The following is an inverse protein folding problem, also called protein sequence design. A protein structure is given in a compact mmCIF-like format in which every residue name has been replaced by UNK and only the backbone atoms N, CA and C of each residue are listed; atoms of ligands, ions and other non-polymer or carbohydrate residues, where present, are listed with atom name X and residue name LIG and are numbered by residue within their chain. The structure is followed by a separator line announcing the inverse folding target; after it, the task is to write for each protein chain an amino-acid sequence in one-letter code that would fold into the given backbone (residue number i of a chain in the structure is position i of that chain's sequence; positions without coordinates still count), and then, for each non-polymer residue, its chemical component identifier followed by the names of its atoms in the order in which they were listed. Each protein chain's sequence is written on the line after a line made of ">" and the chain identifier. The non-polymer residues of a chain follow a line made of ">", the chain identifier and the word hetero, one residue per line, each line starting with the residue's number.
data_IF_471793877270
#
_entry.id   IF_471793877270
#
_cell.length_a   1.000
_cell.length_b   1.000
_cell.length_c   1.000
_cell.angle_alpha   90.00
_cell.angle_beta   90.00
_cell.angle_gamma   90.00
#
_symmetry.space_group_name_H-M   'P 1'
#
loop_
_entity.id
_entity.type
_entity.pdbx_description
1 polymer ?
#
# COMPACT_ATOMS: atom_id res chain seq x y z
N UNK A 1 15.70 3.04 -42.49
CA UNK A 1 16.13 2.72 -40.61
C UNK A 1 18.08 3.09 -40.85
N UNK A 2 18.28 2.60 -41.54
CA UNK A 2 19.85 2.43 -42.23
C UNK A 2 20.67 3.73 -41.96
N UNK A 3 20.18 4.63 -42.88
CA UNK A 3 20.10 6.19 -43.11
C UNK A 3 20.13 6.89 -42.16
N UNK A 4 19.18 6.77 -41.33
CA UNK A 4 18.71 7.56 -40.32
C UNK A 4 19.80 7.29 -38.88
N UNK A 5 20.26 5.93 -38.68
CA UNK A 5 21.24 5.16 -37.69
C UNK A 5 22.71 5.86 -38.43
N UNK A 6 23.16 6.31 -39.39
CA UNK A 6 24.66 6.50 -40.05
C UNK A 6 24.20 7.90 -40.06
N UNK A 7 23.06 8.51 -40.53
CA UNK A 7 23.34 10.28 -39.37
C UNK A 7 23.54 10.70 -38.35
N UNK A 8 22.82 9.97 -37.81
CA UNK A 8 22.54 9.90 -36.03
C UNK A 8 24.01 9.55 -35.67
N UNK A 9 24.74 8.66 -35.92
CA UNK A 9 26.09 8.17 -35.59
C UNK A 9 27.22 9.80 -36.03
N UNK A 10 27.01 10.19 -37.30
CA UNK A 10 27.88 11.40 -37.52
C UNK A 10 27.58 12.31 -37.02
N UNK A 11 26.21 12.82 -36.69
CA UNK A 11 25.87 13.78 -35.45
C UNK A 11 26.27 13.59 -34.87
N UNK A 12 26.28 12.57 -33.98
CA UNK A 12 26.74 12.21 -32.41
C UNK A 12 28.33 12.19 -32.33
N UNK A 13 29.27 11.94 -33.34
CA UNK A 13 30.50 12.31 -33.40
C UNK A 13 31.07 13.28 -33.55
N UNK A 14 30.66 14.43 -34.34
CA UNK A 14 30.79 15.96 -34.22
C UNK A 14 30.73 16.32 -33.24
N UNK A 15 29.60 16.51 -32.45
CA UNK A 15 29.33 16.71 -31.00
C UNK A 15 29.48 15.59 -30.11
N UNK A 16 30.14 14.69 -30.04
CA UNK A 16 30.36 13.60 -28.61
C UNK A 16 30.20 14.38 -27.01
N UNK A 17 30.09 15.11 -26.90
CA UNK A 17 30.01 15.84 -25.52
C UNK A 17 28.45 16.39 -25.14
N UNK A 18 27.95 17.08 -26.22
CA UNK A 18 26.74 17.48 -26.22
C UNK A 18 25.84 16.26 -26.21
N UNK A 19 26.02 15.30 -27.68
CA UNK A 19 24.88 14.01 -27.24
C UNK A 19 25.14 13.18 -26.23
N UNK A 20 26.46 13.34 -25.62
CA UNK A 20 26.29 12.32 -24.07
C UNK A 20 25.65 12.82 -23.26
N UNK A 21 25.51 13.97 -22.81
CA UNK A 21 25.48 15.01 -21.86
C UNK A 21 23.64 14.49 -22.19
N UNK A 22 22.97 14.82 -23.41
CA UNK A 22 21.75 15.01 -23.44
C UNK A 22 21.26 13.78 -23.19
N UNK A 23 21.81 12.26 -23.54
CA UNK A 23 21.72 11.21 -23.68
C UNK A 23 21.29 11.09 -21.88
N UNK A 24 22.37 11.34 -21.08
CA UNK A 24 22.24 11.18 -19.84
C UNK A 24 21.23 11.64 -18.67
N UNK A 25 20.87 13.09 -19.54
CA UNK A 25 20.00 13.50 -19.02
C UNK A 25 18.66 12.91 -19.32
N UNK A 26 18.26 12.51 -20.69
CA UNK A 26 17.55 11.59 -20.65
C UNK A 26 17.27 10.56 -19.39
N UNK A 27 17.98 9.60 -19.69
CA UNK A 27 18.13 8.32 -18.47
C UNK A 27 18.03 8.70 -17.53
N UNK A 28 19.06 9.88 -17.18
CA UNK A 28 18.35 10.38 -15.64
C UNK A 28 16.96 10.19 -15.25
N UNK A 29 16.41 11.53 -16.10
CA UNK A 29 14.85 11.94 -16.25
C UNK A 29 14.09 10.33 -16.50
N UNK A 30 14.71 9.34 -16.67
CA UNK A 30 14.11 8.03 -17.35
C UNK A 30 14.37 6.71 -15.74
N UNK A 31 15.46 6.96 -15.12
CA UNK A 31 15.77 6.51 -13.62
C UNK A 31 14.65 6.88 -12.43
N UNK A 32 14.63 8.32 -12.54
CA UNK A 32 13.99 9.32 -11.89
C UNK A 32 12.59 8.34 -12.00
N UNK A 33 11.97 9.01 -13.13
CA UNK A 33 10.77 8.45 -13.04
C UNK A 33 9.57 6.92 -12.72
N UNK A 34 10.89 6.62 -13.22
CA UNK A 34 10.89 4.58 -12.99
C UNK A 34 11.30 4.26 -11.61
N UNK A 35 11.93 4.77 -10.86
CA UNK A 35 12.42 4.90 -9.16
C UNK A 35 10.52 5.43 -8.25
N UNK A 36 10.04 6.58 -8.49
CA UNK A 36 9.50 7.36 -7.93
C UNK A 36 8.06 6.67 -8.30
N UNK A 37 7.56 6.23 -9.73
CA UNK A 37 6.34 5.29 -9.39
C UNK A 37 6.56 3.69 -9.27
N UNK A 38 7.43 3.31 -9.33
CA UNK A 38 8.06 1.56 -8.74
C UNK A 38 7.79 1.57 -7.11
N UNK A 39 8.58 3.02 -6.22
CA UNK A 39 8.20 2.98 -5.09
C UNK A 39 6.23 3.39 -4.88
N UNK A 40 5.80 4.28 -5.61
CA UNK A 40 4.45 4.45 -5.54
C UNK A 40 3.89 3.49 -5.89
N UNK A 41 3.66 2.35 -6.56
CA UNK A 41 3.62 1.44 -6.46
C UNK A 41 3.46 0.27 -5.74
N UNK A 42 4.71 0.11 -4.44
CA UNK A 42 5.53 -0.58 -3.96
C UNK A 42 4.03 -0.44 -2.55
N UNK A 43 4.02 1.02 -2.74
CA UNK A 43 3.57 1.48 -1.12
C UNK A 43 1.82 1.18 -1.34
N UNK A 44 1.32 1.79 -2.72
CA UNK A 44 0.14 0.78 -2.41
C UNK A 44 -0.16 -0.73 -2.67
N UNK A 45 0.42 -1.42 -2.86
CA UNK A 45 0.81 -2.91 -2.69
C UNK A 45 0.69 -3.26 -0.93
N UNK A 46 1.57 -2.49 -0.55
CA UNK A 46 1.62 -2.43 1.18
C UNK A 46 0.56 -2.13 1.49
N UNK A 47 -0.02 -1.21 1.08
CA UNK A 47 -0.98 -0.68 2.26
C UNK A 47 -2.19 -1.77 1.68
N UNK A 48 -2.71 -1.93 0.40
CA UNK A 48 -3.57 -3.15 -0.08
C UNK A 48 -3.12 -4.57 0.80
N UNK A 49 -2.17 -4.94 0.80
CA UNK A 49 -1.71 -6.29 1.90
C UNK A 49 -1.69 -6.01 3.08
N UNK A 50 -2.07 -4.74 4.02
CA UNK A 50 -2.11 -4.69 5.13
C UNK A 50 -3.44 -4.76 5.36
N UNK A 51 -4.38 -4.22 4.49
CA UNK A 51 -6.09 -4.25 5.04
C UNK A 51 -6.36 -5.98 5.12
N UNK A 52 -5.78 -6.78 4.12
CA UNK A 52 -6.08 -8.15 4.19
C UNK A 52 -5.61 -8.75 5.21
N UNK A 53 -4.53 -8.13 6.67
CA UNK A 53 -3.76 -9.04 7.62
C UNK A 53 -4.57 -8.74 8.81
N UNK A 54 -5.02 -7.22 8.74
CA UNK A 54 -6.04 -7.01 10.09
C UNK A 54 -7.87 -7.23 10.12
N UNK A 55 -8.07 -7.97 9.20
CA UNK A 55 -9.53 -8.15 8.36
C UNK A 55 -10.20 -7.45 7.47
N UNK A 56 -10.84 -7.38 6.46
CA UNK A 56 -11.06 -6.41 5.48
C UNK A 56 -11.89 -5.72 5.23
N UNK A 57 -13.44 -5.88 6.31
CA UNK A 57 -14.30 -5.39 6.19
C UNK A 57 -15.08 -5.14 7.65
N UNK A 58 -14.03 -4.71 8.42
CA UNK A 58 -14.38 -4.85 10.08
C UNK A 58 -14.54 -3.12 10.12
N UNK A 59 -14.68 -2.74 11.51
CA UNK A 59 -15.24 -1.34 12.20
C UNK A 59 -14.82 -2.01 13.99
N UNK A 60 -13.45 -1.54 14.48
CA UNK A 60 -13.42 -1.95 15.91
C UNK A 60 -13.74 -0.70 16.38
N UNK A 61 -14.48 -1.09 17.79
CA UNK A 61 -15.60 0.63 18.80
C UNK A 61 -14.85 -0.12 20.36
N UNK A 62 -14.49 1.05 20.76
CA UNK A 62 -14.40 1.33 22.04
C UNK A 62 -15.10 1.74 22.94
N UNK A 63 -15.92 1.27 23.84
CA UNK A 63 -16.73 1.68 24.58
C UNK A 63 -16.07 2.65 25.49
N UNK A 64 -16.31 3.99 25.60
CA UNK A 64 -15.92 5.16 25.96
C UNK A 64 -16.95 5.81 27.06
N UNK A 65 -16.90 6.87 27.25
CA UNK A 65 -18.01 8.03 27.97
C UNK A 65 -18.85 9.05 27.16
N UNK A 66 -20.06 9.32 27.65
CA UNK A 66 -21.09 10.17 26.53
C UNK A 66 -20.48 11.39 26.75
N UNK A 67 -20.68 11.80 25.21
CA UNK A 67 -20.43 13.68 25.38
C UNK A 67 -21.60 14.33 25.16
N UNK A 68 -22.51 13.71 24.95
CA UNK A 68 -23.68 14.65 24.76
C UNK A 68 -24.90 14.19 26.09
N UNK A 69 -26.11 14.98 26.42
CA UNK A 69 -26.91 14.20 26.63
C UNK A 69 -27.74 13.72 26.06
N UNK A 70 -28.65 12.56 27.00
CA UNK A 70 -29.61 12.01 26.05
C UNK A 70 -30.76 11.69 26.87
N UNK A 71 -31.98 12.30 26.96
CA UNK A 71 -32.99 11.68 27.35
C UNK A 71 -33.28 12.05 29.20
N UNK A 72 -32.92 13.10 29.27
CA UNK A 72 -32.55 13.26 30.28
C UNK A 72 -31.67 13.28 31.31
N UNK A 73 -30.75 12.37 30.91
CA UNK A 73 -28.99 12.35 31.36
C UNK A 73 -28.33 13.11 30.78
N UNK A 74 -27.24 13.27 31.90
CA UNK A 74 -25.85 14.68 31.83
C UNK A 74 -24.97 13.86 30.89
N UNK A 75 -24.25 14.21 29.82
CA UNK A 75 -22.69 13.31 29.74
C UNK A 75 -21.98 13.08 30.39
N UNK A 76 -21.07 12.52 30.49
CA UNK A 76 -19.60 11.90 31.18
C UNK A 76 -20.01 10.32 31.75
N UNK A 77 -21.02 9.98 31.81
CA UNK A 77 -21.48 8.20 31.30
C UNK A 77 -20.32 7.18 30.72
N UNK A 78 -19.88 6.26 31.80
CA UNK A 78 -19.47 5.34 30.79
C UNK A 78 -20.55 4.40 30.14
N UNK A 79 -20.15 3.85 28.91
CA UNK A 79 -21.14 2.90 27.79
C UNK A 79 -20.13 1.79 28.39
N UNK A 80 -20.82 0.83 29.36
CA UNK A 80 -20.85 -0.62 29.16
C UNK A 80 -20.95 -1.77 28.94
N UNK A 81 -20.43 -1.87 27.71
CA UNK A 81 -21.12 -3.39 26.92
C UNK A 81 -20.52 -4.74 27.75
N UNK A 82 -21.17 -5.40 27.29
CA UNK A 82 -20.88 -6.93 27.72
C UNK A 82 -20.92 -7.88 26.42
N UNK A 83 -20.55 -9.12 27.02
CA UNK A 83 -20.72 -10.63 26.04
C UNK A 83 -21.85 -10.46 25.91
N UNK A 84 -23.14 -10.49 26.79
CA UNK A 84 -24.38 -10.61 26.11
C UNK A 84 -24.76 -9.07 25.11
N UNK A 85 -24.07 -7.91 24.74
CA UNK A 85 -24.33 -7.65 23.85
C UNK A 85 -23.90 -7.82 22.40
N UNK A 86 -22.93 -8.65 22.51
CA UNK A 86 -22.76 -9.42 21.03
C UNK A 86 -23.92 -9.90 20.53
N UNK A 87 -24.41 -10.79 21.36
CA UNK A 87 -25.45 -11.84 20.76
C UNK A 87 -26.76 -11.18 20.56
N UNK A 88 -27.10 -9.89 21.78
CA UNK A 88 -28.17 -8.67 21.47
C UNK A 88 -27.92 -7.99 19.68
N UNK A 89 -26.56 -7.77 19.45
CA UNK A 89 -26.35 -6.84 18.16
C UNK A 89 -26.78 -8.42 17.11
N UNK A 90 -25.65 -9.68 17.21
CA UNK A 90 -26.43 -10.06 16.22
C UNK A 90 -27.77 -10.90 16.07
N UNK A 91 -28.29 -10.90 16.94
CA UNK A 91 -29.68 -11.34 16.53
C UNK A 91 -30.74 -10.02 16.39
N UNK A 92 -30.02 -8.54 16.47
CA UNK A 92 -30.69 -7.54 15.52
C UNK A 92 -30.26 -7.43 14.52
N UNK A 93 -29.40 -7.26 13.36
CA UNK A 93 -28.61 -6.91 12.99
C UNK A 93 -28.00 -8.26 12.12
N UNK A 94 -28.91 -9.34 11.77
CA UNK A 94 -28.87 -10.37 10.87
C UNK A 94 -27.89 -10.49 9.34
N UNK A 95 -28.06 -8.95 8.98
CA UNK A 95 -27.30 -8.47 7.88
C UNK A 95 -25.88 -8.43 8.44
N UNK A 96 -25.21 -8.50 9.14
CA UNK A 96 -23.46 -8.26 9.45
C UNK A 96 -22.89 -10.18 9.17
N UNK A 97 -21.72 -9.77 8.66
CA UNK A 97 -21.33 -11.17 8.14
C UNK A 97 -20.78 -11.14 9.52
N UNK A 98 -20.21 -10.87 10.72
CA UNK A 98 -19.79 -11.48 12.04
C UNK A 98 -19.74 -10.00 12.97
N UNK A 99 -20.09 -10.26 14.24
CA UNK A 99 -20.27 -9.39 15.44
C UNK A 99 -19.42 -10.17 16.61
N UNK A 100 -18.25 -9.85 17.06
CA UNK A 100 -17.45 -10.22 17.78
C UNK A 100 -16.82 -8.92 19.10
N UNK A 101 -16.82 -9.60 20.49
CA UNK A 101 -16.52 -8.75 21.34
C UNK A 101 -15.26 -9.47 22.05
N UNK A 102 -14.06 -8.67 22.38
CA UNK A 102 -13.44 -8.82 22.89
C UNK A 102 -13.14 -8.52 24.58
N UNK A 103 -12.64 -9.05 25.20
CA UNK A 103 -12.76 -9.22 26.85
C UNK A 103 -10.97 -9.24 27.03
N UNK A 104 -9.97 -8.19 27.41
CA UNK A 104 -9.02 -8.56 27.72
C UNK A 104 -8.64 -8.69 29.33
N UNK A 105 -7.44 -8.97 29.18
CA UNK A 105 -6.36 -9.53 30.49
C UNK A 105 -4.97 -8.59 30.26
N UNK A 106 -4.57 -7.77 30.38
CA UNK A 106 -3.34 -7.23 29.74
C UNK A 106 -2.27 -8.06 30.58
N UNK A 107 -2.39 -8.12 31.95
CA UNK A 107 -1.44 -9.01 32.31
C UNK A 107 -1.82 -10.14 33.12
N UNK A 108 -1.49 -11.23 32.29
CA UNK A 108 -2.02 -12.43 32.64
C UNK A 108 -0.51 -13.29 32.79
N UNK A 109 -0.49 -14.24 33.38
CA UNK A 109 0.51 -15.10 33.98
C UNK A 109 0.34 -16.52 33.29
N UNK A 110 1.53 -16.17 32.04
CA UNK A 110 1.48 -17.52 31.24
C UNK A 110 2.77 -18.51 31.21
N UNK A 111 2.59 -19.52 31.31
CA UNK A 111 3.98 -20.43 32.35
C UNK A 111 3.66 -21.53 31.47
N UNK A 112 4.99 -21.87 30.69
CA UNK A 112 5.48 -23.41 30.62
C UNK A 112 6.60 -23.82 30.91
N UNK A 113 6.82 -24.87 31.84
CA UNK A 113 8.21 -25.60 32.31
C UNK A 113 8.55 -24.79 33.27
N UNK A 114 9.93 -24.14 32.98
CA UNK A 114 10.29 -23.42 33.95
C UNK A 114 9.99 -21.46 33.75
N UNK A 115 9.65 -21.58 32.11
CA UNK A 115 9.53 -20.35 32.09
C UNK A 115 8.37 -20.04 32.21
N UNK A 116 8.44 -17.98 32.17
CA UNK A 116 7.33 -17.52 32.42
C UNK A 116 6.70 -16.11 32.19
N UNK A 117 5.71 -15.59 31.24
CA UNK A 117 5.84 -14.67 30.54
C UNK A 117 4.45 -13.70 31.06
N UNK A 118 4.29 -12.63 31.31
CA UNK A 118 3.41 -11.62 31.67
C UNK A 118 2.60 -11.20 30.23
N UNK A 119 1.66 -11.78 29.42
CA UNK A 119 1.10 -12.20 28.36
C UNK A 119 -0.36 -10.97 28.10
N UNK A 120 -0.78 -10.52 26.70
CA UNK A 120 -1.93 -10.42 26.78
C UNK A 120 -3.26 -11.63 26.49
N UNK A 121 -4.08 -11.48 27.36
CA UNK A 121 -4.78 -12.78 26.47
C UNK A 121 -6.11 -12.29 26.37
N UNK A 122 -6.64 -12.68 25.42
CA UNK A 122 -8.01 -12.29 24.88
C UNK A 122 -9.38 -13.29 24.96
N UNK A 123 -10.11 -12.97 25.56
CA UNK A 123 -11.63 -13.76 25.04
C UNK A 123 -12.38 -13.46 24.37
N UNK A 124 -12.67 -14.38 23.65
CA UNK A 124 -13.58 -14.15 22.13
C UNK A 124 -14.15 -15.24 21.57
N UNK A 125 -15.53 -14.17 20.71
CA UNK A 125 -15.94 -15.56 20.00
C UNK A 125 -15.46 -16.17 18.47
N UNK A 126 -15.51 -17.85 18.58
CA UNK A 126 -14.77 -18.71 17.89
C UNK A 126 -14.92 -17.82 16.26
N UNK A 127 -15.83 -17.79 15.67
CA UNK A 127 -15.96 -16.20 14.90
C UNK A 127 -13.98 -15.50 14.11
N UNK A 128 -13.79 -14.87 15.67
CA UNK A 128 -12.46 -14.09 15.73
C UNK A 128 -11.86 -15.00 14.83
N UNK A 129 -11.32 -15.77 14.43
CA UNK A 129 -10.33 -16.55 13.47
C UNK A 129 -10.08 -16.07 12.53
N UNK A 130 -11.68 -16.17 11.76
CA UNK A 130 -11.48 -15.36 10.46
C UNK A 130 -11.73 -14.09 10.34
N UNK A 131 -12.34 -13.64 11.29
CA UNK A 131 -12.90 -11.96 11.43
C UNK A 131 -11.05 -11.10 10.68
N UNK A 132 -10.43 -11.79 12.02
CA UNK A 132 -9.44 -10.97 12.62
C UNK A 132 -8.19 -11.78 11.19
N UNK A 133 -8.28 -12.95 11.18
CA UNK A 133 -7.22 -13.73 10.01
C UNK A 133 -5.94 -14.43 10.81
N UNK A 134 -6.65 -14.98 12.00
CA UNK A 134 -5.66 -15.56 13.27
C UNK A 134 -5.99 -17.06 12.18
N UNK A 135 -4.82 -17.37 11.52
CA UNK A 135 -4.69 -18.62 10.66
C UNK A 135 -3.58 -19.33 11.79
N UNK A 136 -3.93 -20.81 11.55
CA UNK A 136 -2.86 -21.42 12.47
C UNK A 136 -2.10 -21.86 11.39
N UNK A 137 -0.54 -22.21 11.86
CA UNK A 137 0.50 -22.92 11.29
C UNK A 137 0.01 -24.73 11.08
N UNK A 138 0.49 -25.20 10.00
CA UNK A 138 0.06 -26.53 10.01
C UNK A 138 0.39 -27.56 11.40
N UNK A 139 -0.63 -28.00 11.26
CA UNK A 139 -0.90 -29.17 12.82
C UNK A 139 -1.57 -28.31 13.97
N UNK A 140 -2.07 -27.28 13.75
CA UNK A 140 -2.70 -26.58 14.64
C UNK A 140 -4.26 -26.39 14.19
N UNK A 141 -4.97 -25.34 15.13
CA UNK A 141 -6.33 -24.90 14.65
C UNK A 141 -6.57 -23.80 15.63
N UNK A 142 -7.62 -23.11 14.88
CA UNK A 142 -8.13 -22.12 15.87
C UNK A 142 -9.63 -22.51 16.81
N UNK A 143 -10.00 -22.40 17.86
CA UNK A 143 -10.77 -22.96 18.46
C UNK A 143 -12.12 -22.37 17.88
N UNK A 144 -12.71 -23.59 17.95
CA UNK A 144 -14.45 -22.91 16.96
C UNK A 144 -15.95 -23.27 17.94
N UNK A 145 -17.30 -23.31 17.49
CA UNK A 145 -18.11 -23.05 18.39
C UNK A 145 -18.34 -23.81 20.06
N UNK A 146 -18.04 -25.50 18.96
CA UNK A 146 -17.88 -26.20 20.64
C UNK A 146 -16.91 -25.97 21.48
N UNK A 147 -15.82 -25.59 21.42
CA UNK A 147 -14.75 -25.14 21.92
C UNK A 147 -15.33 -24.11 23.18
N UNK A 148 -16.20 -22.92 22.43
CA UNK A 148 -16.90 -21.81 23.40
C UNK A 148 -17.92 -22.64 23.82
N UNK A 149 -18.80 -23.26 23.45
CA UNK A 149 -20.30 -23.60 24.08
C UNK A 149 -19.87 -24.50 25.39
N UNK A 150 -18.88 -25.63 24.97
CA UNK A 150 -18.54 -26.38 26.23
C UNK A 150 -17.24 -25.81 27.35
N UNK A 151 -16.95 -24.04 26.73
CA UNK A 151 -16.21 -23.53 27.97
C UNK A 151 -14.64 -24.88 27.58
N UNK A 152 -14.01 -25.33 26.63
CA UNK A 152 -13.14 -25.86 26.85
C UNK A 152 -11.65 -24.94 27.23
N UNK A 153 -10.88 -25.10 27.55
CA UNK A 153 -9.90 -24.48 27.84
C UNK A 153 -8.34 -24.83 26.93
N UNK A 154 -9.14 -24.37 25.99
CA UNK A 154 -8.14 -24.15 24.70
C UNK A 154 -7.63 -22.89 24.86
N UNK A 155 -6.34 -22.78 24.19
CA UNK A 155 -5.35 -22.07 23.65
C UNK A 155 -4.74 -21.52 22.42
N UNK A 156 -5.01 -20.50 22.05
CA UNK A 156 -4.48 -20.10 20.60
C UNK A 156 -3.27 -19.07 20.72
N UNK A 157 -2.12 -19.31 20.47
CA UNK A 157 -1.11 -18.66 20.65
C UNK A 157 -0.56 -17.47 19.41
N UNK A 158 -0.29 -16.22 19.84
CA UNK A 158 0.79 -15.72 18.66
C UNK A 158 1.43 -16.27 18.28
N UNK A 159 2.66 -15.87 16.73
CA UNK A 159 3.67 -16.73 17.29
C UNK A 159 5.42 -16.19 17.86
N UNK A 160 4.98 -15.07 18.36
CA UNK A 160 6.36 -14.13 19.06
C UNK A 160 6.21 -14.92 20.48
N UNK A 161 5.24 -14.83 21.01
CA UNK A 161 4.27 -15.77 22.68
C UNK A 161 4.90 -16.68 22.54
N UNK A 162 4.69 -17.87 21.11
CA UNK A 162 4.78 -19.23 21.53
C UNK A 162 6.31 -19.54 21.42
N UNK A 163 7.48 -18.96 20.63
CA UNK A 163 8.69 -18.32 20.66
C UNK A 163 9.44 -18.31 22.33
N UNK A 164 8.88 -17.69 22.73
CA UNK A 164 9.12 -16.98 23.94
C UNK A 164 8.83 -18.14 25.27
N UNK A 165 7.49 -18.94 24.74
CA UNK A 165 7.31 -19.25 26.02
C UNK A 165 8.40 -20.86 25.62
N UNK A 166 7.98 -21.75 24.22
CA UNK A 166 8.17 -22.62 24.28
C UNK A 166 9.42 -22.76 23.19
N UNK A 167 10.06 -21.88 22.78
CA UNK A 167 11.42 -21.76 22.05
C UNK A 167 11.24 -22.40 20.52
N UNK A 168 11.82 -23.75 20.74
CA UNK A 168 12.22 -24.20 18.98
C UNK A 168 10.95 -25.54 19.47
N UNK A 169 10.09 -25.56 20.65
CA UNK A 169 9.66 -27.04 21.10
C UNK A 169 8.55 -26.54 20.14
N UNK A 170 7.52 -27.32 19.43
CA UNK A 170 5.97 -27.37 18.74
C UNK A 170 5.48 -27.17 20.32
N UNK A 171 4.43 -26.12 20.08
CA UNK A 171 3.32 -25.87 21.15
C UNK A 171 2.30 -26.98 21.13
N UNK A 172 1.60 -27.23 19.95
CA UNK A 172 0.23 -27.63 19.59
C UNK A 172 0.46 -28.96 20.84
N UNK A 173 -0.87 -28.98 21.14
CA UNK A 173 -1.11 -30.44 22.12
C UNK A 173 -0.69 -30.35 23.34
N UNK A 174 0.78 -29.36 23.92
CA UNK A 174 0.58 -29.33 24.80
C UNK A 174 -0.04 -28.70 26.03
N UNK A 175 0.31 -28.38 27.63
CA UNK A 175 -0.39 -27.51 28.44
C UNK A 175 0.19 -26.63 28.47
N UNK A 176 -0.06 -25.09 28.73
CA UNK A 176 0.35 -24.17 29.04
C UNK A 176 -0.36 -23.83 30.46
N UNK A 177 -0.14 -23.05 31.54
CA UNK A 177 -0.95 -22.56 32.60
C UNK A 177 -1.07 -21.22 32.17
N UNK A 178 -2.39 -20.86 32.26
CA UNK A 178 -3.31 -19.04 32.09
C UNK A 178 -3.63 -19.11 33.61
N UNK A 179 -2.59 -17.82 34.35
CA UNK A 179 -2.90 -17.61 35.56
C UNK A 179 -3.13 -19.15 36.68
N UNK A 180 -2.22 -20.14 36.62
CA UNK A 180 -2.33 -21.33 37.18
C UNK A 180 -3.45 -22.21 36.81
N UNK A 181 -4.15 -22.13 35.92
CA UNK A 181 -5.40 -22.58 34.81
C UNK A 181 -4.39 -23.27 33.98
N UNK A 182 -4.40 -24.96 33.98
CA UNK A 182 -4.36 -25.61 32.78
C UNK A 182 -5.17 -25.58 31.68
N UNK A 183 -4.31 -25.18 29.99
CA UNK A 183 -4.92 -25.14 28.79
C UNK A 183 -4.01 -25.37 27.96
N UNK A 184 -5.36 -25.92 26.92
CA UNK A 184 -4.06 -26.88 25.91
C UNK A 184 -4.12 -26.34 24.63
N UNK A 185 -3.04 -25.62 24.20
CA UNK A 185 -2.50 -25.08 22.91
C UNK A 185 -3.02 -26.11 21.35
N UNK A 186 -3.66 -25.36 20.91
CA UNK A 186 -4.78 -25.80 20.08
C UNK A 186 -4.25 -25.49 18.44
N UNK A 187 -3.31 -24.24 18.61
CA UNK A 187 -2.53 -23.58 17.58
C UNK A 187 -1.68 -22.70 18.07
N UNK A 188 -0.38 -22.32 16.85
CA UNK A 188 -0.20 -21.06 16.70
C UNK A 188 -0.18 -20.38 15.46
N UNK A 189 -0.48 -19.20 15.49
CA UNK A 189 -0.60 -18.23 14.41
C UNK A 189 0.76 -18.10 13.48
N UNK A 190 0.18 -18.20 11.98
CA UNK A 190 0.92 -17.72 10.72
C UNK A 190 1.75 -16.52 11.19
N UNK A 191 2.53 -16.45 10.91
CA UNK A 191 3.44 -14.88 11.26
C UNK A 191 2.96 -13.88 10.02
N UNK A 192 1.95 -12.79 10.87
CA UNK A 192 1.59 -11.63 9.68
C UNK A 192 2.05 -10.29 10.41
N UNK A 193 1.83 -9.58 9.13
CA UNK A 193 2.71 -8.69 9.57
C UNK A 193 1.11 -7.18 9.54
N UNK A 194 1.43 -6.46 10.73
CA UNK A 194 0.12 -5.38 11.31
C UNK A 194 0.93 -4.11 11.09
N UNK A 195 0.42 -3.01 10.07
CA UNK A 195 0.46 -1.95 9.98
C UNK A 195 0.20 -1.15 11.22
N UNK A 196 -0.99 -1.25 11.27
CA UNK A 196 -2.53 -0.79 12.49
C UNK A 196 -2.70 -1.84 13.49
N UNK A 197 -2.43 -1.76 14.48
CA UNK A 197 -2.67 -2.57 15.96
C UNK A 197 -3.76 -1.88 16.79
N UNK A 198 -4.61 -1.93 17.35
CA UNK A 198 -4.95 -2.00 18.73
C UNK A 198 -4.86 -3.20 19.87
N UNK A 199 -4.90 -2.18 20.91
CA UNK A 199 -4.37 -2.97 21.96
C UNK A 199 -3.00 -3.77 21.98
N UNK A 200 -2.28 -3.63 20.98
CA UNK A 200 -0.83 -4.18 20.80
C UNK A 200 -0.96 -5.39 19.63
N UNK A 201 0.28 -5.92 19.33
CA UNK A 201 0.25 -6.67 17.95
C UNK A 201 -0.01 -8.11 18.20
N UNK A 202 -0.54 -8.43 17.40
CA UNK A 202 -0.96 -9.85 17.33
C UNK A 202 -0.44 -11.24 17.87
N UNK A 203 1.07 -11.17 17.38
CA UNK A 203 1.97 -11.87 17.48
C UNK A 203 2.32 -12.11 19.01
N UNK A 204 1.76 -10.82 19.93
CA UNK A 204 2.26 -11.28 21.48
C UNK A 204 1.17 -11.37 22.49
N UNK A 205 -0.12 -12.20 21.44
CA UNK A 205 -0.85 -12.71 22.90
C UNK A 205 -1.48 -13.86 22.34
N UNK A 206 -2.45 -14.58 23.69
CA UNK A 206 -2.82 -15.30 23.38
C UNK A 206 -4.51 -15.50 23.53
N UNK A 207 -5.27 -16.21 22.42
CA UNK A 207 -6.53 -16.28 22.73
C UNK A 207 -7.35 -17.16 23.18
N UNK A 208 -8.33 -17.04 23.88
CA UNK A 208 -9.06 -18.60 24.80
C UNK A 208 -10.73 -17.86 24.13
N UNK A 209 -11.44 -18.76 24.11
CA UNK A 209 -13.10 -18.06 24.05
C UNK A 209 -13.81 -17.81 25.17
N UNK A 210 -14.50 -17.05 24.54
CA UNK A 210 -15.00 -16.07 25.78
C UNK A 210 -15.83 -16.53 26.96
N UNK A 211 -16.47 -17.67 26.53
CA UNK A 211 -16.97 -18.06 27.40
C UNK A 211 -16.22 -19.08 28.78
N UNK A 212 -14.79 -19.25 28.35
CA UNK A 212 -14.06 -19.80 29.20
C UNK A 212 -13.37 -18.47 29.93
N UNK A 213 -13.13 -17.11 29.14
CA UNK A 213 -12.25 -15.91 30.06
C UNK A 213 -13.44 -16.23 31.35
N UNK A 214 -14.78 -15.71 30.48
CA UNK A 214 -15.51 -15.44 31.76
C UNK A 214 -15.47 -15.97 32.73
N UNK A 215 -15.54 -17.26 32.89
CA UNK A 215 -15.30 -18.50 33.89
C UNK A 215 -13.62 -18.55 34.42
N UNK A 216 -13.22 -18.07 34.11
CA UNK A 216 -12.21 -17.89 34.37
C UNK A 216 -11.42 -16.46 35.49
N UNK A 217 -11.69 -15.28 34.49
CA UNK A 217 -11.38 -13.85 35.45
C UNK A 217 -13.00 -13.50 35.59
N UNK A 218 -13.84 -14.10 35.77
CA UNK A 218 -15.18 -13.22 36.31
C UNK A 218 -15.43 -12.28 35.61
N UNK A 219 -15.02 -12.08 34.51
CA UNK A 219 -15.46 -10.47 33.78
C UNK A 219 -16.23 -11.39 32.47
N UNK A 220 -17.08 -10.07 32.22
CA UNK A 220 -17.48 -10.17 30.76
C UNK A 220 -17.62 -8.63 30.17
N UNK A 221 -17.40 -8.00 30.39
CA UNK A 221 -17.27 -6.68 30.17
C UNK A 221 -16.52 -6.05 28.88
N UNK A 222 -17.02 -5.99 28.17
CA UNK A 222 -16.01 -5.91 26.37
C UNK A 222 -15.10 -4.84 26.94
N UNK A 223 -13.77 -5.11 26.61
CA UNK A 223 -12.70 -3.66 25.83
C UNK A 223 -12.88 -3.17 24.42
N UNK A 224 -13.61 -4.02 23.86
CA UNK A 224 -13.72 -4.22 21.92
C UNK A 224 -14.93 -4.60 21.70
N UNK A 225 -15.72 -3.79 21.05
CA UNK A 225 -16.94 -4.77 19.85
C UNK A 225 -16.12 -4.48 18.64
N UNK A 226 -15.68 -5.66 17.91
CA UNK A 226 -16.14 -5.70 16.32
C UNK A 226 -17.07 -5.96 15.47
N UNK A 227 -17.08 -5.52 14.41
CA UNK A 227 -18.45 -6.13 13.27
C UNK A 227 -17.87 -5.99 12.16
N UNK A 228 -18.24 -6.88 11.29
CA UNK A 228 -18.03 -6.98 9.79
C UNK A 228 -19.16 -7.08 8.83
N UNK A 229 -19.17 -6.56 7.77
CA UNK A 229 -19.92 -6.67 6.87
C UNK A 229 -19.54 -7.55 5.48
N UNK A 230 -20.41 -7.98 4.58
CA UNK A 230 -20.26 -8.38 3.53
C UNK A 230 -19.53 -7.68 2.61
N UNK A 231 -20.02 -6.50 2.09
CA UNK A 231 -19.44 -5.33 1.45
C UNK A 231 -18.79 -4.00 2.21
N UNK A 232 -17.84 -3.40 1.72
CA UNK A 232 -17.00 -2.23 2.31
C UNK A 232 -18.73 -1.11 2.37
N UNK A 233 -19.11 -0.74 1.70
CA UNK A 233 -20.09 -0.04 1.49
C UNK A 233 -21.09 0.37 2.38
N UNK A 234 -21.49 -1.08 2.95
CA UNK A 234 -22.31 -1.00 3.95
C UNK A 234 -21.77 -0.98 5.29
N UNK A 235 -20.39 -0.58 5.07
CA UNK A 235 -20.30 -0.46 6.94
C UNK A 235 -20.48 0.94 7.61
N UNK A 236 -20.77 2.00 6.71
CA UNK A 236 -21.57 3.17 7.16
C UNK A 236 -22.75 3.00 7.90
N UNK A 237 -23.70 2.56 7.05
CA UNK A 237 -25.12 2.38 7.38
C UNK A 237 -25.31 1.15 8.65
N UNK A 238 -24.71 0.17 8.69
CA UNK A 238 -24.08 -1.08 9.56
C UNK A 238 -23.95 -0.10 10.98
N UNK A 239 -22.92 1.05 11.02
CA UNK A 239 -22.55 1.79 12.34
C UNK A 239 -23.62 2.28 12.32
N UNK A 240 -24.28 3.44 11.87
CA UNK A 240 -25.62 4.35 12.18
C UNK A 240 -26.50 3.07 12.87
N UNK A 241 -27.16 2.50 12.59
CA UNK A 241 -27.63 1.45 13.07
C UNK A 241 -27.45 0.64 14.34
N UNK A 242 -26.14 0.19 14.53
CA UNK A 242 -25.43 -0.26 15.59
C UNK A 242 -25.49 0.64 16.28
N UNK A 243 -25.30 1.86 16.35
CA UNK A 243 -25.47 3.17 17.30
C UNK A 243 -26.80 3.08 18.05
N UNK A 244 -28.07 3.03 17.03
CA UNK A 244 -28.98 3.38 17.30
C UNK A 244 -29.92 2.27 18.51
N UNK A 245 -29.13 0.98 17.84
CA UNK A 245 -29.47 0.28 18.72
C UNK A 245 -28.92 -0.32 20.47
N UNK A 246 -27.59 0.01 19.98
CA UNK A 246 -26.73 0.34 21.14
C UNK A 246 -27.20 1.56 22.13
N UNK A 247 -27.35 2.43 21.66
CA UNK A 247 -27.71 4.10 21.92
C UNK A 247 -29.17 4.08 22.89
N UNK A 248 -30.32 3.02 22.45
CA UNK A 248 -31.50 2.75 22.61
C UNK A 248 -31.10 1.47 24.14
N UNK A 249 -30.38 0.59 24.27
CA UNK A 249 -30.15 0.13 25.35
C UNK A 249 -29.44 0.45 26.78
N UNK A 250 -28.33 1.12 25.97
CA UNK A 250 -27.26 1.76 26.60
C UNK A 250 -27.33 3.05 27.37
N UNK A 251 -28.44 3.99 27.07
CA UNK A 251 -29.10 5.21 27.13
C UNK A 251 -27.88 6.45 26.91
N UNK A 252 -27.86 6.69 26.18
CA UNK A 252 -26.71 7.21 25.01
C UNK A 252 -27.27 7.68 23.34
N UNK A 253 -26.62 9.40 23.02
CA UNK A 253 -27.55 10.09 21.86
C UNK A 253 -26.69 8.82 20.82
N UNK A 254 -27.51 7.88 19.49
CA UNK A 254 -26.79 7.50 18.56
C UNK A 254 -25.91 8.48 18.14
N UNK A 255 -25.94 9.55 17.88
CA UNK A 255 -24.74 10.58 17.15
C UNK A 255 -23.83 10.99 18.15
N UNK A 256 -23.77 10.68 19.11
CA UNK A 256 -22.50 10.43 20.12
C UNK A 256 -21.19 10.00 19.70
N UNK A 257 -20.17 10.24 18.68
CA UNK A 257 -19.12 9.38 18.25
C UNK A 257 -18.18 8.89 19.06
N UNK A 258 -18.32 10.04 20.19
CA UNK A 258 -17.69 9.68 21.90
C UNK A 258 -17.84 8.47 22.41
N UNK A 259 -19.02 8.27 22.54
CA UNK A 259 -19.97 6.67 23.25
C UNK A 259 -19.23 5.77 23.24
N UNK A 260 -19.10 5.45 21.66
CA UNK A 260 -18.38 4.16 20.61
C UNK A 260 -17.85 4.73 20.02
N UNK A 261 -16.34 4.83 20.34
CA UNK A 261 -14.95 5.30 19.74
C UNK A 261 -14.48 4.36 18.78
N UNK A 262 -14.79 4.91 17.37
CA UNK A 262 -15.13 3.92 16.33
C UNK A 262 -13.69 3.87 15.49
N UNK A 263 -12.82 3.04 15.13
CA UNK A 263 -11.98 2.87 14.15
C UNK A 263 -12.60 1.89 13.05
N UNK A 264 -12.78 3.20 11.96
CA UNK A 264 -13.41 2.11 10.55
C UNK A 264 -12.09 1.89 9.64
N UNK A 265 -11.81 0.56 9.86
CA UNK A 265 -10.70 -0.06 9.05
C UNK A 265 -11.17 -0.04 7.53
N UNK A 266 -12.28 0.23 6.62
CA UNK A 266 -12.85 0.58 5.93
C UNK A 266 -12.38 1.75 5.01
N UNK A 267 -12.87 2.78 5.77
CA UNK A 267 -12.82 4.18 5.69
C UNK A 267 -11.16 4.44 5.95
N UNK A 268 -10.41 3.84 6.81
CA UNK A 268 -9.09 4.26 6.65
C UNK A 268 -7.99 3.86 5.71
N UNK A 269 -8.96 2.34 5.16
CA UNK A 269 -8.22 1.79 4.26
C UNK A 269 -9.03 2.66 2.60
N UNK A 270 -9.60 3.19 2.72
CA UNK A 270 -9.90 4.33 1.61
C UNK A 270 -9.06 5.44 1.34
N UNK A 271 -8.71 6.20 2.95
CA UNK A 271 -7.50 7.60 2.90
C UNK A 271 -6.87 7.14 2.44
N UNK A 272 -6.27 5.97 3.45
CA UNK A 272 -4.57 5.47 2.88
C UNK A 272 -4.70 5.08 1.08
N UNK A 273 -5.69 4.62 0.47
CA UNK A 273 -5.70 4.35 -0.92
C UNK A 273 -5.73 5.63 -1.67
N UNK A 274 -6.14 6.61 -1.26
CA UNK A 274 -6.44 7.85 -2.06
C UNK A 274 -4.80 9.06 -1.66
N UNK A 275 -4.40 8.38 -0.43
CA UNK A 275 -2.97 9.28 0.04
C UNK A 275 -2.48 8.95 -0.88
N UNK A 276 -2.33 7.66 -1.07
CA UNK A 276 -1.32 6.37 -2.41
C UNK A 276 -1.28 6.97 -3.89
N UNK A 277 -2.51 7.08 -4.12
CA UNK A 277 -2.92 7.36 -5.42
C UNK A 277 -2.38 9.20 -5.52
N UNK A 278 -2.31 9.87 -4.72
CA UNK A 278 -2.65 11.32 -4.57
C UNK A 278 -0.61 11.14 -4.15
N UNK A 279 -0.01 10.64 -3.80
CA UNK A 279 1.07 10.49 -3.73
C UNK A 279 2.19 10.05 -5.40
N UNK A 280 1.34 9.29 -5.72
CA UNK A 280 1.49 8.46 -6.82
C UNK A 280 1.22 9.79 -7.95
N UNK A 281 0.61 10.20 -8.09
CA UNK A 281 0.18 11.13 -9.27
C UNK A 281 1.24 12.82 -9.03
N UNK A 282 1.55 13.20 -7.72
CA UNK A 282 2.56 13.76 -7.74
C UNK A 282 3.89 13.92 -7.73
N UNK A 283 4.56 12.11 -7.84
CA UNK A 283 6.00 11.67 -8.18
C UNK A 283 5.43 11.57 -9.70
N UNK A 284 4.40 11.30 -10.17
CA UNK A 284 4.41 11.12 -11.63
C UNK A 284 4.19 12.63 -12.42
N UNK A 285 4.03 13.59 -11.92
CA UNK A 285 4.08 14.66 -12.53
C UNK A 285 5.85 15.49 -12.26
N UNK A 286 6.28 14.89 -11.00
CA UNK A 286 7.84 15.31 -10.91
C UNK A 286 8.32 14.34 -11.77
N UNK A 287 8.34 13.15 -12.28
CA UNK A 287 8.71 12.58 -13.06
C UNK A 287 8.77 12.84 -14.76
N UNK A 288 7.24 13.29 -15.27
CA UNK A 288 7.12 13.85 -16.10
C UNK A 288 8.34 15.24 -16.09
N UNK A 289 8.41 16.36 -16.14
CA UNK A 289 8.47 17.49 -15.21
C UNK A 289 10.42 16.92 -15.74
N UNK A 290 10.91 16.37 -15.24
CA UNK A 290 12.62 15.73 -15.20
C UNK A 290 12.67 15.45 -16.29
N UNK A 291 11.63 14.84 -16.90
CA UNK A 291 11.99 13.96 -18.56
C UNK A 291 11.68 15.28 -19.58
N UNK A 292 10.98 16.42 -19.42
CA UNK A 292 10.41 17.59 -20.09
C UNK A 292 11.97 18.59 -20.31
N UNK A 293 12.79 18.64 -19.21
CA UNK A 293 14.12 19.33 -18.97
C UNK A 293 15.21 18.37 -20.15
N UNK A 294 14.96 16.95 -19.83
CA UNK A 294 15.52 16.23 -20.58
C UNK A 294 15.82 15.92 -22.29
N UNK A 295 13.90 16.39 -22.97
CA UNK A 295 13.61 17.40 -23.45
C UNK A 295 13.48 17.98 -24.22
N UNK A 296 14.26 19.13 -22.95
CA UNK A 296 14.55 20.76 -23.92
C UNK A 296 16.11 20.46 -24.21
N UNK A 297 16.73 19.57 -24.04
CA UNK A 297 18.19 18.84 -23.82
C UNK A 297 18.49 18.53 -25.31
N UNK A 298 17.01 17.67 -25.90
CA UNK A 298 17.60 16.93 -26.99
C UNK A 298 16.91 18.23 -28.34
N UNK A 299 15.85 19.23 -28.30
CA UNK A 299 15.35 20.34 -28.39
C UNK A 299 16.68 21.02 -29.17
N UNK A 300 17.33 21.63 -28.15
CA UNK A 300 18.56 22.70 -27.81
C UNK A 300 19.45 21.80 -29.14
N UNK A 301 20.05 20.12 -29.06
CA UNK A 301 20.63 19.93 -30.06
C UNK A 301 20.10 19.85 -31.35
N UNK A 302 18.88 19.56 -31.52
CA UNK A 302 18.55 19.38 -33.07
C UNK A 302 18.29 20.91 -33.64
N UNK A 303 18.23 21.63 -32.54
CA UNK A 303 18.35 23.44 -33.04
C UNK A 303 19.88 23.92 -33.84
N UNK A 304 20.99 22.97 -32.95
CA UNK A 304 22.52 23.74 -33.54
C UNK A 304 22.33 22.64 -34.84
N UNK A 305 21.71 20.96 -34.68
CA UNK A 305 22.05 20.58 -36.16
C UNK A 305 21.45 21.13 -37.12
N UNK A 306 20.08 21.58 -37.22
CA UNK A 306 19.39 22.32 -37.86
C UNK A 306 20.53 23.25 -38.73
N UNK A 307 21.02 24.23 -37.74
CA UNK A 307 21.67 25.49 -38.35
C UNK A 307 22.82 25.04 -38.67
N UNK A 308 23.63 23.87 -38.15
CA UNK A 308 25.16 23.49 -39.24
C UNK A 308 24.05 22.90 -40.25
N UNK A 309 23.81 22.51 -40.58
CA UNK A 309 22.69 22.19 -42.10
C UNK A 309 21.81 23.15 -42.73
N UNK A 310 22.36 23.92 -42.56
CA UNK A 310 21.09 24.98 -43.37
C UNK A 310 21.18 25.02 -44.67
N UNK A 311 22.33 25.38 -44.56
CA UNK A 311 22.93 25.08 -46.19
C UNK A 311 22.31 23.68 -47.00
N UNK A 312 22.48 22.46 -47.06
CA UNK A 312 21.86 21.40 -47.08
C UNK A 312 20.11 21.78 -47.04
N UNK A 313 19.56 22.33 -46.15
CA UNK A 313 18.05 22.07 -46.25
C UNK A 313 17.95 22.99 -47.21
N UNK A 314 18.55 24.06 -47.44
CA UNK A 314 18.36 25.63 -48.28
C UNK A 314 18.16 24.50 -50.33
N UNK A 315 19.46 24.13 -50.16
CA UNK A 315 19.33 23.28 -51.38
C UNK A 315 18.31 22.31 -51.77
N UNK A 316 18.04 22.05 -50.75
CA UNK A 316 16.74 20.51 -51.08
C UNK A 316 15.51 20.93 -50.93
N UNK A 317 15.12 21.95 -50.57
CA UNK A 317 13.89 23.13 -50.42
C UNK A 317 13.99 24.30 -51.92
N UNK A 318 15.14 24.55 -52.53
CA UNK A 318 15.37 25.25 -53.94
C UNK A 318 14.88 24.04 -55.05
N UNK A 319 14.90 22.28 -54.52
CA UNK A 319 14.76 21.65 -55.42
C UNK A 319 13.42 20.81 -55.41
N UNK A 320 12.58 21.77 -54.79
CA UNK A 320 11.33 21.37 -54.20
C UNK A 320 10.98 19.92 -53.66
N UNK A 321 11.80 19.96 -52.57
CA UNK A 321 11.70 19.36 -51.79
C UNK A 321 10.42 19.67 -50.33
N UNK A 322 9.17 18.86 -50.34
CA UNK A 322 8.33 18.70 -49.56
C UNK A 322 8.45 19.00 -48.10
N UNK A 323 7.96 19.55 -47.45
CA UNK A 323 8.32 19.82 -46.00
C UNK A 323 8.60 18.42 -45.07
N UNK A 324 7.51 17.52 -45.13
CA UNK A 324 7.88 16.50 -44.59
C UNK A 324 8.74 15.69 -44.99
N UNK A 325 9.37 15.38 -46.32
CA UNK A 325 10.72 14.92 -46.27
C UNK A 325 11.82 15.67 -45.76
N UNK A 326 11.87 16.98 -45.26
CA UNK A 326 12.88 17.94 -44.49
C UNK A 326 13.06 17.58 -43.12
N UNK A 327 11.41 17.61 -42.35
CA UNK A 327 10.94 17.73 -40.92
C UNK A 327 11.08 15.96 -40.39
N UNK A 328 10.85 14.77 -41.46
CA UNK A 328 10.86 14.22 -41.06
C UNK A 328 12.50 13.41 -40.25
N UNK A 329 13.44 13.89 -41.14
CA UNK A 329 14.87 12.99 -40.56
C UNK A 329 14.87 13.35 -39.25
N UNK A 330 15.01 14.82 -38.84
CA UNK A 330 14.57 15.66 -37.51
C UNK A 330 14.06 14.86 -36.32
N UNK A 331 13.23 14.84 -36.99
CA UNK A 331 12.08 13.73 -35.92
C UNK A 331 12.48 12.79 -35.57
N UNK A 332 12.81 11.73 -36.33
CA UNK A 332 12.73 10.82 -36.37
C UNK A 332 14.53 10.41 -35.09
N UNK A 333 15.67 11.38 -36.23
CA UNK A 333 16.79 11.54 -35.05
C UNK A 333 16.59 11.81 -33.66
N UNK A 334 15.61 13.13 -33.15
CA UNK A 334 15.08 13.24 -31.94
C UNK A 334 14.59 12.11 -30.89
N UNK A 335 13.60 10.88 -31.62
CA UNK A 335 13.38 9.80 -31.35
C UNK A 335 14.49 9.05 -31.16
N UNK A 336 15.35 8.74 -31.40
CA UNK A 336 16.45 7.82 -31.44
C UNK A 336 17.22 8.21 -30.06
N UNK A 337 17.49 9.73 -29.81
CA UNK A 337 18.18 10.01 -28.74
C UNK A 337 17.24 9.73 -27.90
N UNK A 338 15.57 10.25 -27.46
CA UNK A 338 14.65 9.53 -26.56
C UNK A 338 15.14 7.79 -26.26
N UNK A 339 14.94 7.61 -27.36
CA UNK A 339 15.01 5.80 -27.10
C UNK A 339 16.47 5.51 -26.63
N UNK A 340 17.53 5.92 -27.25
CA UNK A 340 19.08 5.54 -26.27
C UNK A 340 18.35 5.71 -25.25
N UNK A 341 18.32 6.50 -24.74
CA UNK A 341 18.48 7.36 -23.40
C UNK A 341 17.66 6.97 -22.37
N UNK A 342 16.61 6.83 -22.97
CA UNK A 342 15.52 5.84 -21.97
C UNK A 342 15.61 4.36 -22.14
N UNK A 343 16.37 3.62 -23.41
CA UNK A 343 16.68 2.33 -22.67
C UNK A 343 17.69 1.93 -21.83
N UNK A 344 19.06 3.10 -21.98
CA UNK A 344 19.90 3.21 -20.77
C UNK A 344 18.89 3.18 -19.43
N UNK A 345 18.63 4.47 -19.17
CA UNK A 345 17.52 4.81 -18.19
C UNK A 345 17.18 3.28 -17.48
N UNK A 346 16.26 2.91 -18.35
CA UNK A 346 15.01 1.99 -18.36
C UNK A 346 16.06 0.36 -17.74
N UNK A 347 17.31 0.15 -18.33
CA UNK A 347 18.59 -0.52 -17.87
C UNK A 347 18.92 -0.22 -16.31
N UNK A 348 19.08 1.23 -16.10
CA UNK A 348 20.32 1.60 -14.74
C UNK A 348 18.75 1.06 -13.70
N UNK A 349 17.25 1.41 -13.86
CA UNK A 349 15.76 1.36 -12.98
C UNK A 349 16.12 0.26 -12.67
N UNK A 350 16.28 -1.13 -13.88
CA UNK A 350 15.91 -2.10 -13.67
C UNK A 350 17.01 -2.60 -12.65
N UNK A 351 18.41 -2.57 -12.71
CA UNK A 351 19.32 -2.78 -11.82
C UNK A 351 19.53 -2.29 -10.64
N UNK A 352 18.89 -1.54 -10.34
CA UNK A 352 18.43 -0.86 -8.74
C UNK A 352 16.80 -1.13 -8.35
N UNK A 353 16.01 -1.64 -8.69
CA UNK A 353 14.95 -1.76 -8.94
C UNK A 353 15.15 -3.29 -7.98
N UNK A 354 15.49 -4.37 -9.30
CA UNK A 354 15.58 -5.34 -8.99
C UNK A 354 16.27 -6.25 -7.97
N UNK A 355 17.46 -5.43 -7.21
CA UNK A 355 17.99 -6.41 -6.11
C UNK A 355 17.38 -5.62 -4.52
N UNK A 356 16.74 -4.47 -4.74
CA UNK A 356 15.81 -3.72 -3.68
C UNK A 356 14.69 -4.74 -3.31
N UNK A 357 13.86 -5.20 -4.39
CA UNK A 357 13.35 -6.62 -4.54
C UNK A 357 13.35 -8.01 -4.01
N UNK A 358 14.73 -7.96 -3.49
CA UNK A 358 15.49 -9.03 -2.67
C UNK A 358 15.78 -8.87 -1.38
N UNK A 359 15.95 -7.34 -1.52
CA UNK A 359 16.37 -7.48 0.11
C UNK A 359 15.15 -7.78 1.30
N UNK A 360 16.16 -8.29 2.61
CA UNK A 360 14.78 -8.64 3.59
C UNK A 360 14.38 -7.24 4.21
N UNK A 361 13.01 -7.25 4.08
CA UNK A 361 12.21 -6.09 4.21
C UNK A 361 11.98 -6.25 5.91
N UNK A 362 12.46 -7.53 6.58
CA UNK A 362 12.05 -6.88 7.90
C UNK A 362 13.28 -6.92 8.98
N UNK A 363 14.52 -6.59 8.04
CA UNK A 363 15.44 -5.88 8.65
C UNK A 363 16.13 -4.07 8.41
N UNK A 364 14.69 -3.44 7.78
CA UNK A 364 14.67 -2.17 7.52
C UNK A 364 13.39 -1.65 7.82
N UNK A 365 13.11 -1.00 8.71
CA UNK A 365 12.13 -0.09 8.78
C UNK A 365 11.63 0.72 7.78
N UNK A 366 12.11 1.12 6.98
CA UNK A 366 12.00 1.73 5.58
C UNK A 366 11.45 1.11 4.53
N UNK A 367 12.11 -0.02 4.46
CA UNK A 367 11.33 -0.81 3.20
C UNK A 367 10.52 -1.53 3.85
N UNK A 368 9.49 -1.65 5.42
CA UNK A 368 8.82 -2.38 5.56
C UNK A 368 7.85 -1.83 5.65
N UNK A 369 7.95 -0.13 5.52
CA UNK A 369 6.71 0.98 5.40
C UNK A 369 6.64 1.54 4.10
N UNK A 370 7.42 1.54 3.08
CA UNK A 370 7.66 1.64 1.71
C UNK A 370 7.28 0.68 1.01
N UNK A 371 7.48 -0.15 1.41
CA UNK A 371 7.10 -1.85 0.85
C UNK A 371 8.65 -1.85 -0.58
N UNK A 372 8.09 -2.94 -0.84
CA UNK A 372 9.03 -3.76 -2.35
C UNK A 372 8.63 -2.40 -3.22
N UNK A 373 9.83 -1.66 -4.09
CA UNK A 373 9.45 -1.09 -5.06
C UNK A 373 9.92 -2.34 -6.37
N UNK A 374 8.14 -2.14 -6.88
CA UNK A 374 7.96 -2.66 -8.18
C UNK A 374 8.04 -2.53 -9.80
N UNK A 375 8.36 -2.68 -10.86
CA UNK A 375 8.42 -2.54 -12.11
C UNK A 375 7.51 -2.95 -12.28
N UNK A 376 5.92 -2.52 -12.82
CA UNK A 376 4.74 -3.00 -13.72
C UNK A 376 5.36 -2.72 -14.87
N UNK A 377 4.71 -3.71 -15.63
CA UNK A 377 4.85 -3.16 -17.44
C UNK A 377 3.79 -2.10 -17.75
N UNK A 378 2.84 -1.71 -16.76
CA UNK A 378 1.90 -0.20 -17.23
C UNK A 378 3.34 0.64 -16.88
N UNK A 379 3.98 0.59 -15.67
CA UNK A 379 4.70 1.88 -15.24
C UNK A 379 6.17 2.20 -16.83
N UNK A 380 6.35 0.78 -17.24
CA UNK A 380 7.31 0.90 -18.30
C UNK A 380 6.46 1.80 -19.61
N UNK A 381 4.94 1.13 -19.68
CA UNK A 381 4.48 1.53 -21.07
C UNK A 381 4.28 2.76 -21.05
N UNK A 382 3.93 3.44 -20.25
CA UNK A 382 3.56 4.95 -19.71
C UNK A 382 4.89 5.55 -19.38
N UNK A 383 5.62 5.25 -19.14
CA UNK A 383 7.22 6.21 -19.34
C UNK A 383 7.99 5.95 -20.64
N UNK A 384 7.68 5.07 -21.71
CA UNK A 384 7.94 4.88 -23.01
C UNK A 384 6.95 5.61 -24.13
N UNK A 385 5.52 5.61 -23.72
CA UNK A 385 4.53 6.84 -24.29
C UNK A 385 5.12 7.79 -24.03
N UNK A 386 5.86 8.52 -22.80
CA UNK A 386 5.70 10.19 -22.18
C UNK A 386 6.99 10.60 -23.39
N UNK A 387 8.08 9.72 -23.22
CA UNK A 387 9.62 9.36 -24.08
C UNK A 387 9.37 9.45 -25.27
N UNK A 388 8.79 8.44 -25.93
CA UNK A 388 7.98 9.36 -27.75
C UNK A 388 7.70 10.29 -27.97
N UNK A 389 6.01 10.88 -26.85
CA UNK A 389 5.87 12.08 -26.99
C UNK A 389 6.91 13.42 -26.94
N UNK A 390 7.58 13.10 -25.89
CA UNK A 390 8.51 14.40 -25.82
C UNK A 390 9.85 14.58 -26.79
N UNK A 391 10.30 12.91 -27.31
CA UNK A 391 11.28 13.06 -28.28
C UNK A 391 10.33 13.30 -29.36
N UNK A 392 9.54 13.32 -30.00
CA UNK A 392 7.96 13.91 -31.67
C UNK A 392 8.60 14.99 -31.08
N UNK A 393 8.36 15.30 -29.75
CA UNK A 393 7.96 17.12 -30.20
C UNK A 393 9.23 18.03 -29.87
N UNK A 394 10.45 17.59 -29.33
CA UNK A 394 12.09 17.82 -29.25
C UNK A 394 12.54 17.84 -30.23
N UNK A 395 12.03 16.59 -31.41
CA UNK A 395 12.30 16.99 -32.91
C UNK A 395 11.77 18.06 -33.87
N UNK A 396 10.35 18.03 -33.66
CA UNK A 396 9.46 18.65 -34.27
C UNK A 396 9.43 19.97 -34.52
N UNK A 397 9.80 20.78 -33.33
CA UNK A 397 10.01 22.22 -33.37
C UNK A 397 10.94 22.79 -33.91
N UNK A 398 12.23 21.98 -33.69
CA UNK A 398 13.67 22.71 -34.64
C UNK A 398 13.15 22.53 -36.10
N UNK A 399 12.79 21.25 -36.34
CA UNK A 399 13.07 20.51 -37.90
C UNK A 399 11.83 21.62 -37.81
N UNK A 400 10.49 22.26 -37.97
CA UNK A 400 9.41 22.84 -37.92
C UNK A 400 10.09 24.15 -38.25
N UNK A 401 11.40 25.02 -38.08
CA UNK A 401 11.69 26.22 -37.58
C UNK A 401 13.09 26.18 -39.47
N UNK A 402 13.40 24.64 -39.20
CA UNK A 402 13.94 24.37 -40.10
C UNK A 402 13.42 24.94 -41.79
N UNK A 403 12.36 24.15 -41.74
CA UNK A 403 11.72 24.19 -42.75
C UNK A 403 10.94 25.53 -43.16
N UNK A 404 10.87 26.69 -42.36
CA UNK A 404 10.73 27.89 -42.56
C UNK A 404 11.74 28.71 -43.23
N UNK A 405 13.01 28.55 -43.48
CA UNK A 405 13.81 29.22 -43.65
C UNK A 405 13.82 29.47 -45.43
N UNK A 406 14.32 30.81 -45.99
CA UNK A 406 14.17 30.96 -47.29
C UNK A 406 15.11 30.63 -47.64
N UNK A 407 14.69 30.05 -48.89
CA UNK A 407 15.96 28.74 -49.71
C UNK A 407 16.55 29.88 -50.27
N UNK A 408 16.21 31.12 -51.01
CA UNK A 408 17.18 32.26 -50.97
C UNK A 408 18.10 33.28 -49.83
N UNK A 409 17.45 33.42 -49.66
CA UNK A 409 18.53 33.58 -48.17
C UNK A 409 19.59 32.67 -47.85
N UNK A 410 19.66 31.38 -47.66
CA UNK A 410 20.61 30.69 -47.15
C UNK A 410 21.37 30.20 -48.39
N UNK A 411 21.05 30.79 -49.37
CA UNK A 411 22.51 30.48 -51.01
C UNK A 411 23.11 31.69 -50.97
N UNK A 412 22.86 32.79 -50.59
CA UNK A 412 23.26 34.14 -50.42
C UNK A 412 24.25 34.24 -49.24
N UNK A 413 24.51 33.77 -48.24
CA UNK A 413 25.38 33.42 -47.22
C UNK A 413 26.43 32.90 -47.38
N UNK A 414 27.84 33.62 -47.70
CA UNK A 414 29.04 32.71 -48.00
C UNK A 414 29.64 32.87 -46.57
#
# INVERSE_FOLDING_TARGET
>A
MRVVFHLFLQSSRLARKRAFLTIASIAWGTVSILLLLSFGEGLKRQFSKNRNSTGGNISVMWPSETTKPWKGMPPGRPVRLTLDDVDYVRERMPELRSVLGEVVSWRTNLAYGSKTVNGRVIGTQWVYGETRRHYAVAGGRFFNANDEAEKRRVVFLGDELAKDLFGKEDPVGKTLLVNSSPFTVIGVMVHKRQMGVYGGPDENHAVIPSSTFKALFGRDRLNVLVVETWQPEEMAGALRRLNEILGAKHGYDPADDRALATWNIVKSSQINRNVALGLQLFLGIIGVLTLVIGGVGVANIMYAVVKERTREIGVKMALGARTAWITGPFVLEGLVYTLVGGAAGMLIALLIVTPLGYLPIEKSAVLEFLGRPTLSPTIGLLTAAVLGLIGTLAGYFPARRAAAIDPAATLRYE
#
